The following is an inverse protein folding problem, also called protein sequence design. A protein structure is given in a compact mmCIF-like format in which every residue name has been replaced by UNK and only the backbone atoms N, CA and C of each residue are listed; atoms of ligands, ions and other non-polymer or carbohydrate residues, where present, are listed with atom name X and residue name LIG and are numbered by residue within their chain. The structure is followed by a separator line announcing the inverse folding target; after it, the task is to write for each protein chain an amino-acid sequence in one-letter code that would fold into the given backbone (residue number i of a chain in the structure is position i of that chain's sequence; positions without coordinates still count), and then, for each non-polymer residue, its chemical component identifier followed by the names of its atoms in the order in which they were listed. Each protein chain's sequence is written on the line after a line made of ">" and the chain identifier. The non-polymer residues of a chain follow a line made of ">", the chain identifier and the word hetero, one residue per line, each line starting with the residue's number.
data_IF_468094068815
#
_entry.id   IF_468094068815
#
_cell.length_a   1.000
_cell.length_b   1.000
_cell.length_c   1.000
_cell.angle_alpha   90.00
_cell.angle_beta   90.00
_cell.angle_gamma   90.00
#
_symmetry.space_group_name_H-M   'P 1'
#
loop_
_entity.id
_entity.type
_entity.pdbx_description
1 polymer ?
#
# COMPACT_ATOMS: atom_id res chain seq x y z
N UNK A 1 -1.77 8.56 3.44
CA UNK A 1 -0.30 7.99 2.74
C UNK A 1 -0.88 7.07 1.87
N UNK A 2 -0.29 6.53 1.00
CA UNK A 2 -0.43 5.22 0.11
C UNK A 2 -2.28 5.06 0.03
N UNK A 3 -2.37 3.62 0.56
CA UNK A 3 -3.95 3.23 0.83
C UNK A 3 -4.85 4.01 1.74
N UNK A 4 -3.77 4.74 2.58
CA UNK A 4 -4.81 5.81 3.50
C UNK A 4 -5.44 7.05 3.12
N UNK A 5 -4.50 7.38 2.04
CA UNK A 5 -4.89 8.28 0.82
C UNK A 5 -6.69 8.07 0.53
N UNK A 6 -6.40 6.50 0.09
CA UNK A 6 -7.94 6.46 -0.69
C UNK A 6 -8.63 6.22 0.13
N UNK A 7 -8.54 6.27 1.71
CA UNK A 7 -9.46 6.45 3.00
C UNK A 7 -10.01 7.67 3.13
N UNK A 8 -8.79 8.44 2.81
CA UNK A 8 -8.75 10.56 3.15
C UNK A 8 -9.64 10.37 2.44
N UNK A 9 -9.77 10.14 0.93
CA UNK A 9 -10.22 10.65 -0.04
C UNK A 9 -11.73 10.48 0.22
N UNK A 10 -11.74 9.37 0.48
CA UNK A 10 -13.22 8.51 0.17
C UNK A 10 -14.23 9.49 1.48
N UNK A 11 -13.52 9.88 2.31
CA UNK A 11 -14.06 10.65 3.45
C UNK A 11 -14.62 11.94 2.71
N UNK A 12 -13.41 12.57 2.25
CA UNK A 12 -13.49 14.20 2.02
C UNK A 12 -14.89 14.40 0.88
N UNK A 13 -14.80 12.95 0.03
CA UNK A 13 -16.20 13.05 -0.46
C UNK A 13 -17.72 12.82 -0.15
N UNK A 14 -17.84 11.73 0.98
CA UNK A 14 -18.75 11.54 1.42
C UNK A 14 -19.21 12.66 2.95
N UNK A 15 -18.36 13.21 3.29
CA UNK A 15 -18.75 14.20 4.44
C UNK A 15 -17.44 15.40 4.32
N UNK A 16 -17.66 16.09 3.25
CA UNK A 16 -16.86 17.33 2.92
C UNK A 16 -16.71 18.75 4.15
N UNK A 17 -18.11 18.56 4.23
CA UNK A 17 -18.52 19.68 5.47
C UNK A 17 -17.28 19.38 6.84
N UNK A 18 -16.88 17.93 7.28
CA UNK A 18 -15.61 17.74 8.28
C UNK A 18 -14.70 17.47 7.88
N UNK A 19 -14.19 18.13 6.29
CA UNK A 19 -12.69 18.03 5.70
C UNK A 19 -12.35 19.57 5.12
N UNK A 20 -11.82 20.00 6.51
CA UNK A 20 -10.84 21.45 6.03
C UNK A 20 -10.28 21.12 4.74
N UNK A 21 -9.52 20.45 4.65
CA UNK A 21 -8.03 20.28 3.59
C UNK A 21 -8.26 18.45 3.48
N UNK A 22 -8.03 17.73 2.45
CA UNK A 22 -7.19 17.11 1.87
C UNK A 22 -6.10 16.92 1.45
N UNK A 23 -5.15 15.67 1.93
CA UNK A 23 -3.73 15.68 1.77
C UNK A 23 -3.67 14.32 1.38
N UNK A 24 -3.39 13.95 0.18
CA UNK A 24 -2.37 12.92 -0.28
C UNK A 24 -1.06 12.79 -0.60
N UNK A 25 -0.14 11.95 0.28
CA UNK A 25 1.43 11.77 0.38
C UNK A 25 1.51 10.50 -0.90
N UNK A 26 1.94 10.26 -1.36
CA UNK A 26 2.62 9.03 -2.38
C UNK A 26 1.20 8.07 -2.50
N UNK A 27 -0.25 8.21 -3.24
CA UNK A 27 -1.50 8.18 -3.17
C UNK A 27 -2.13 8.19 -4.61
N UNK A 28 -2.24 7.19 -5.51
CA UNK A 28 -3.14 7.30 -6.29
C UNK A 28 -4.64 7.15 -6.25
N UNK A 29 -5.71 7.87 -6.95
CA UNK A 29 -7.13 7.27 -6.32
C UNK A 29 -7.43 5.97 -7.09
N UNK A 30 -6.62 5.43 -8.42
CA UNK A 30 -6.41 4.06 -8.35
C UNK A 30 -5.60 3.67 -8.81
N UNK A 31 -5.26 2.79 -7.79
CA UNK A 31 -3.50 2.12 -7.81
C UNK A 31 -3.26 0.85 -8.96
N UNK A 32 -4.34 0.13 -9.08
CA UNK A 32 -4.44 -0.62 -10.79
C UNK A 32 -4.34 -0.03 -11.60
N UNK A 33 -3.28 -0.34 -12.59
CA UNK A 33 -3.13 0.09 -14.20
C UNK A 33 -4.65 -0.45 -15.02
N UNK A 34 -4.94 0.53 -16.12
CA UNK A 34 -6.04 0.19 -16.67
C UNK A 34 -5.89 1.49 -17.95
N UNK A 35 -6.15 0.69 -19.33
CA UNK A 35 -5.93 2.33 -20.62
C UNK A 35 -7.15 2.85 -20.25
N UNK A 36 -6.66 4.21 -20.26
CA UNK A 36 -5.06 4.44 -20.35
C UNK A 36 -4.41 5.07 -18.84
N UNK A 37 -5.39 4.90 -17.72
CA UNK A 37 -4.58 5.15 -16.60
C UNK A 37 -3.49 4.37 -16.45
N UNK A 38 -2.31 4.57 -15.78
CA UNK A 38 -0.97 4.33 -15.42
C UNK A 38 -0.91 3.86 -14.10
N UNK A 39 -0.94 2.70 -13.38
CA UNK A 39 -0.82 2.09 -12.34
C UNK A 39 0.31 0.97 -12.29
N UNK A 40 -0.18 0.02 -10.89
CA UNK A 40 0.61 -0.83 -10.67
C UNK A 40 -0.10 -2.28 -11.42
N UNK A 41 0.47 -2.62 -12.61
CA UNK A 41 -0.40 -3.74 -13.41
C UNK A 41 -1.32 -4.76 -12.44
N UNK A 42 -2.40 -5.19 -12.81
CA UNK A 42 -3.49 -5.54 -11.69
C UNK A 42 -2.47 -7.38 -11.48
N UNK A 43 -1.70 -7.94 -12.26
CA UNK A 43 -0.83 -9.58 -12.37
C UNK A 43 0.13 -9.03 -11.25
N UNK A 44 0.49 -7.93 -11.18
CA UNK A 44 1.37 -7.90 -10.14
C UNK A 44 0.73 -7.80 -8.55
N UNK A 45 -0.40 -6.95 -8.47
CA UNK A 45 -1.00 -6.76 -7.07
C UNK A 45 -1.68 -7.93 -6.87
N UNK A 46 -2.29 -8.98 -7.73
CA UNK A 46 -2.70 -10.13 -7.37
C UNK A 46 -1.35 -11.03 -7.08
N UNK A 47 -0.55 -11.21 -7.38
CA UNK A 47 0.49 -11.94 -7.23
C UNK A 47 1.61 -11.33 -5.60
N UNK A 48 1.08 -10.25 -5.27
CA UNK A 48 1.70 -9.64 -3.85
C UNK A 48 0.62 -10.31 -2.90
N UNK A 49 -0.61 -10.00 -3.09
CA UNK A 49 -1.71 -10.42 -2.49
C UNK A 49 -1.64 -12.34 -2.66
N UNK A 50 -1.29 -12.91 -3.01
CA UNK A 50 -0.99 -13.95 -2.55
C UNK A 50 0.05 -14.79 -1.87
N UNK A 51 1.53 -13.85 -2.65
CA UNK A 51 2.88 -14.18 -1.47
C UNK A 51 2.41 -13.84 -0.10
N UNK A 52 1.73 -12.60 0.22
CA UNK A 52 1.45 -12.51 1.55
C UNK A 52 0.36 -13.26 2.48
N UNK A 53 0.10 -13.84 1.90
CA UNK A 53 -0.85 -14.78 2.50
C UNK A 53 -0.25 -15.96 2.64
N UNK A 54 0.57 -16.63 1.86
CA UNK A 54 1.47 -17.57 2.32
C UNK A 54 2.40 -17.53 2.48
N UNK A 55 3.52 -16.04 2.77
CA UNK A 55 4.34 -16.18 3.73
C UNK A 55 4.47 -14.40 3.78
N UNK A 56 3.59 -13.78 5.16
CA UNK A 56 3.64 -12.48 5.23
C UNK A 56 5.17 -12.17 5.32
N UNK A 57 5.96 -12.38 6.17
CA UNK A 57 7.37 -12.01 6.53
C UNK A 57 8.21 -11.90 5.64
N UNK A 58 8.46 -12.92 4.82
CA UNK A 58 9.33 -12.70 3.32
C UNK A 58 8.78 -11.92 2.29
N UNK A 59 7.18 -11.85 1.87
CA UNK A 59 7.09 -11.03 1.13
C UNK A 59 7.52 -9.20 1.72
N UNK A 60 6.63 -9.10 2.95
CA UNK A 60 7.58 -7.94 3.44
C UNK A 60 8.57 -7.16 3.25
N UNK A 61 9.83 -8.08 3.33
CA UNK A 61 11.13 -8.41 3.41
C UNK A 61 11.35 -7.83 1.78
N UNK A 62 10.36 -8.28 0.81
CA UNK A 62 10.71 -7.67 -0.44
C UNK A 62 10.51 -7.14 -1.06
N UNK A 63 9.04 -6.55 -0.47
CA UNK A 63 8.71 -4.78 -0.73
C UNK A 63 9.06 -4.29 -0.40
N UNK A 64 9.98 -3.93 1.27
CA UNK A 64 10.74 -3.08 1.18
C UNK A 64 12.11 -2.65 0.99
N UNK A 65 12.75 -4.25 0.55
CA UNK A 65 13.86 -3.91 -0.70
C UNK A 65 13.19 -3.63 -1.81
N UNK A 66 12.23 -3.68 -2.66
CA UNK A 66 12.13 -3.19 -3.41
C UNK A 66 12.07 -1.51 -3.40
N UNK A 67 11.00 -1.23 -2.24
CA UNK A 67 11.12 0.47 -1.82
C UNK A 67 12.50 0.95 -2.03
N UNK A 68 13.78 0.60 -0.96
CA UNK A 68 14.88 1.04 -0.65
C UNK A 68 15.57 1.01 -2.07
N UNK A 69 15.34 0.54 -3.50
CA UNK A 69 15.95 0.03 -4.71
C UNK A 69 16.05 1.57 -4.75
N UNK A 70 17.50 2.01 -4.95
CA UNK A 70 17.75 3.32 -6.08
C UNK A 70 18.11 4.33 -4.30
N UNK A 71 18.09 3.74 -3.33
CA UNK A 71 18.79 4.57 -2.09
C UNK A 71 20.21 4.33 -2.12
N UNK A 72 20.83 5.42 -2.18
CA UNK A 72 22.31 5.88 -0.82
C UNK A 72 22.27 4.44 -0.22
N UNK A 73 21.47 4.72 0.65
CA UNK A 73 21.69 3.84 2.20
C UNK A 73 20.76 2.59 1.62
N UNK A 74 20.42 2.21 0.84
CA UNK A 74 19.60 1.08 0.89
C UNK A 74 19.36 -0.03 1.92
N UNK A 75 21.07 -0.50 2.33
CA UNK A 75 21.15 -1.52 3.08
C UNK A 75 20.16 -1.18 4.67
N UNK A 76 20.54 0.14 5.18
CA UNK A 76 20.36 0.62 6.43
C UNK A 76 18.79 1.25 6.30
N UNK A 77 18.11 1.51 5.08
CA UNK A 77 17.07 2.01 4.92
C UNK A 77 15.86 0.82 5.57
N UNK A 78 16.47 -0.31 4.62
CA UNK A 78 15.43 -1.94 4.57
C UNK A 78 15.88 -2.04 6.32
N UNK A 79 16.87 -2.31 6.87
CA UNK A 79 16.83 -2.86 8.18
C UNK A 79 16.13 -1.74 8.73
N UNK A 80 15.79 -0.22 8.84
CA UNK A 80 14.97 0.48 9.98
C UNK A 80 13.92 -0.01 9.51
N UNK A 81 13.01 -0.42 8.21
CA UNK A 81 11.89 -0.69 7.53
C UNK A 81 11.21 -2.16 8.39
N UNK A 82 12.70 -2.66 7.90
CA UNK A 82 11.96 -4.25 8.75
C UNK A 82 11.73 -4.25 9.99
N UNK A 83 12.74 -3.19 11.08
CA UNK A 83 12.56 -3.04 12.60
C UNK A 83 11.33 -2.62 12.78
N UNK A 84 10.85 -1.79 12.27
CA UNK A 84 9.95 -0.60 12.35
C UNK A 84 8.42 -1.58 12.23
N UNK A 85 8.42 -2.72 11.11
CA UNK A 85 7.11 -2.94 10.77
C UNK A 85 7.45 -4.36 11.66
N UNK A 86 8.27 -5.13 11.14
CA UNK A 86 8.43 -6.55 12.43
C UNK A 86 8.64 -6.26 13.89
N UNK A 87 8.57 -5.27 14.68
CA UNK A 87 8.34 -5.18 15.48
C UNK A 87 7.10 -5.10 16.00
N UNK A 88 5.97 -4.97 15.48
CA UNK A 88 4.37 -4.70 15.33
C UNK A 88 4.10 -5.77 15.61
N UNK A 89 2.78 -6.61 16.21
CA UNK A 89 2.41 -7.84 16.33
C UNK A 89 1.77 -8.06 14.48
N UNK A 90 1.87 -8.77 14.68
CA UNK A 90 1.09 -9.56 12.80
C UNK A 90 -0.38 -9.35 13.05
N UNK A 91 -0.22 -8.64 11.39
CA UNK A 91 -1.67 -8.35 11.33
C UNK A 91 -2.37 -9.26 11.28
N UNK A 92 -3.85 -8.94 11.16
CA UNK A 92 -5.23 -9.35 11.09
C UNK A 92 -5.01 -10.40 9.42
N UNK A 93 -5.12 -11.24 9.34
CA UNK A 93 -4.63 -11.75 7.59
C UNK A 93 -6.21 -11.50 7.07
N UNK A 94 -7.67 -11.07 7.40
CA UNK A 94 -9.16 -10.69 6.76
C UNK A 94 -8.15 -9.19 6.48
N UNK A 95 -8.18 -8.04 8.06
CA UNK A 95 -7.98 -7.14 7.35
C UNK A 95 -7.10 -6.64 6.37
N UNK A 96 -5.79 -7.47 6.76
CA UNK A 96 -4.67 -6.98 5.33
C UNK A 96 -5.62 -7.27 4.00
N UNK A 97 -6.14 -8.93 3.93
CA UNK A 97 -6.81 -8.80 2.78
C UNK A 97 -8.26 -7.70 1.96
N UNK A 98 -8.42 -7.35 2.87
CA UNK A 98 -9.42 -6.16 2.78
C UNK A 98 -8.52 -5.10 2.23
N UNK A 99 -7.44 -4.73 2.62
CA UNK A 99 -6.66 -3.45 1.96
C UNK A 99 -6.21 -3.69 1.02
N UNK A 100 -5.39 -4.76 0.63
CA UNK A 100 -4.83 -4.89 -0.60
C UNK A 100 -6.40 -5.37 -1.57
N UNK A 101 -7.39 -5.87 -1.41
CA UNK A 101 -8.32 -5.66 -2.61
C UNK A 101 -9.62 -4.43 -3.00
N UNK A 102 -9.24 -3.69 -2.03
CA UNK A 102 -9.11 -1.87 -2.08
C UNK A 102 -8.01 -1.43 -2.65
N UNK A 103 -6.84 -1.74 -2.66
CA UNK A 103 -5.84 -1.68 -3.39
C UNK A 103 -5.96 -2.24 -4.99
N UNK A 104 -6.71 -3.26 -5.39
CA UNK A 104 -6.96 -4.03 -6.33
C UNK A 104 -8.02 -2.93 -7.54
N UNK A 105 -9.26 -3.13 -6.11
CA UNK A 105 -9.99 -2.64 -7.09
C UNK A 105 -10.93 -1.66 -7.18
N UNK A 106 -10.64 -0.20 -5.78
CA UNK A 106 -10.97 0.74 -6.00
C UNK A 106 -10.93 2.04 -7.18
N UNK A 107 -11.53 2.70 -7.35
CA UNK A 107 -11.33 4.22 -8.51
C UNK A 107 -12.35 5.25 -8.12
N UNK A 108 -11.51 5.89 -7.17
CA UNK A 108 -12.01 7.33 -6.47
C UNK A 108 -12.43 8.54 -7.31
#
# INVERSE_FOLDING_TARGET
>A
WSLGGLVATHIALNAPQRVSKLITVASSPKFAAEKPWRGIQPNVLSAFTSQLLEDFSLTIERFMALQAMGSPSARKDVKQLKQAVLSRPQPNPESLLVGLNILADVDL
#
